data_IF_995405807211
#
_entry.id   IF_995405807211
#
_cell.length_a   1.000
_cell.length_b   1.000
_cell.length_c   1.000
_cell.angle_alpha   90.00
_cell.angle_beta   90.00
_cell.angle_gamma   90.00
#
_symmetry.space_group_name_H-M   'P 1'
#
loop_
_entity.id
_entity.type
_entity.pdbx_description
1 polymer ?
#
# COMPACT_ATOMS: atom_id res chain seq x y z
N UNK A 1 -10.19 -2.23 1.61
CA UNK A 1 -8.78 -2.45 1.35
C UNK A 1 -8.83 -2.90 -0.04
N UNK A 2 -9.36 -4.14 -0.18
CA UNK A 2 -9.66 -4.99 -2.03
C UNK A 2 -10.28 -4.60 -2.63
N UNK A 3 -11.22 -3.90 -2.54
CA UNK A 3 -12.43 -3.34 -3.52
C UNK A 3 -11.35 -1.64 -3.88
N UNK A 4 -10.88 -1.17 -2.69
CA UNK A 4 -10.06 0.06 -3.02
C UNK A 4 -8.89 0.06 -4.73
N UNK A 5 -8.22 -1.86 -4.27
CA UNK A 5 -7.65 -1.90 -5.72
C UNK A 5 -8.11 -2.31 -6.95
N UNK A 6 -9.40 -3.36 -6.78
CA UNK A 6 -9.95 -3.95 -7.51
C UNK A 6 -10.82 -4.07 -7.68
N UNK A 7 -12.29 -3.03 -7.00
CA UNK A 7 -13.62 -2.87 -6.86
C UNK A 7 -14.09 -2.81 -8.89
N UNK A 8 -15.17 -3.71 -9.22
CA UNK A 8 -15.24 -4.23 -10.53
C UNK A 8 -15.81 -2.66 -10.82
N UNK A 9 -15.60 -2.04 -12.14
CA UNK A 9 -16.30 -1.55 -12.93
C UNK A 9 -17.65 -2.05 -13.45
N UNK A 10 -18.80 -1.89 -12.82
CA UNK A 10 -19.55 -2.73 -12.93
C UNK A 10 -21.21 -1.64 -12.29
N UNK A 11 -21.06 -0.41 -12.70
CA UNK A 11 -22.42 -0.06 -11.97
C UNK A 11 -22.88 0.30 -10.69
N UNK A 12 -22.30 -0.38 -9.56
CA UNK A 12 -22.60 -1.00 -8.41
C UNK A 12 -21.34 -0.20 -7.75
N UNK A 13 -21.69 0.36 -6.59
CA UNK A 13 -20.72 0.42 -5.44
C UNK A 13 -19.73 1.00 -5.84
N UNK A 14 -18.38 1.02 -5.10
CA UNK A 14 -17.29 1.19 -5.71
C UNK A 14 -16.38 0.64 -7.12
N UNK A 15 -15.51 1.35 -7.81
CA UNK A 15 -14.80 1.44 -8.37
C UNK A 15 -13.64 1.30 -7.91
N UNK A 16 -12.43 0.25 -7.86
CA UNK A 16 -10.90 0.06 -7.71
C UNK A 16 -10.08 0.98 -9.04
N UNK A 17 -9.03 1.48 -8.11
CA UNK A 17 -8.17 1.54 -9.06
C UNK A 17 -7.25 1.29 -10.43
N UNK A 18 -7.35 -0.17 -10.17
CA UNK A 18 -7.55 -0.62 -11.14
C UNK A 18 -8.20 -2.12 -11.20
N UNK A 19 -9.34 -1.88 -11.68
CA UNK A 19 -10.46 -3.19 -11.40
C UNK A 19 -10.11 -4.47 -12.27
N UNK A 20 -9.64 -4.30 -13.08
CA UNK A 20 -9.15 -5.65 -13.85
C UNK A 20 -7.86 -6.61 -13.48
N UNK A 21 -7.15 -6.24 -12.28
CA UNK A 21 -6.41 -7.15 -12.08
C UNK A 21 -6.53 -8.30 -11.58
N UNK A 22 -5.86 -9.97 -11.59
CA UNK A 22 -6.14 -10.65 -10.53
C UNK A 22 -5.55 -10.27 -9.06
N UNK A 23 -6.89 -10.17 -8.15
CA UNK A 23 -6.44 -10.49 -6.65
C UNK A 23 -6.53 -11.86 -6.11
N UNK A 24 -5.49 -11.83 -5.13
CA UNK A 24 -5.12 -13.38 -4.03
C UNK A 24 -5.46 -12.44 -2.99
N UNK A 25 -6.33 -13.43 -2.17
CA UNK A 25 -6.63 -13.11 -0.63
C UNK A 25 -5.56 -13.96 0.14
N UNK A 26 -4.47 -13.70 0.61
CA UNK A 26 -3.84 -14.04 1.48
C UNK A 26 -3.83 -14.02 2.76
N UNK A 27 -4.69 -14.81 3.86
CA UNK A 27 -5.19 -14.67 4.97
C UNK A 27 -4.29 -14.57 6.12
N UNK A 28 -3.58 -13.36 6.75
CA UNK A 28 -2.41 -13.71 7.84
C UNK A 28 -2.79 -12.85 9.05
N UNK A 29 -3.80 -12.61 9.27
CA UNK A 29 -4.73 -12.50 10.33
C UNK A 29 -6.35 -13.06 10.86
N UNK A 30 -6.10 -13.38 11.40
CA UNK A 30 -7.39 -13.64 12.16
C UNK A 30 -8.82 -12.68 11.94
N UNK A 31 -9.68 -13.06 12.82
CA UNK A 31 -11.06 -12.54 12.44
C UNK A 31 -11.13 -11.36 13.39
N UNK A 32 -10.56 -11.32 14.70
CA UNK A 32 -10.44 -10.14 15.38
C UNK A 32 -9.50 -9.22 14.73
N UNK A 33 -8.49 -9.42 13.93
CA UNK A 33 -7.51 -8.62 13.08
C UNK A 33 -6.16 -8.57 13.87
N UNK A 34 -5.95 -9.60 14.85
CA UNK A 34 -4.24 -9.90 15.21
C UNK A 34 -4.10 -11.12 14.42
N UNK A 35 -2.30 -10.87 14.54
CA UNK A 35 -1.99 -12.18 13.45
C UNK A 35 -0.08 -12.20 14.34
N UNK A 36 0.59 -13.56 13.71
CA UNK A 36 1.82 -13.54 14.12
C UNK A 36 2.39 -13.15 13.72
N UNK A 37 4.07 -13.10 13.70
CA UNK A 37 4.80 -12.97 12.76
C UNK A 37 5.11 -13.94 11.64
N UNK A 38 5.16 -15.15 11.99
CA UNK A 38 5.30 -16.45 11.66
C UNK A 38 4.23 -16.96 10.23
N UNK A 39 3.02 -15.92 10.73
CA UNK A 39 1.65 -16.18 9.46
C UNK A 39 1.89 -15.20 8.57
N UNK A 40 2.86 -14.08 9.33
CA UNK A 40 2.92 -12.47 7.91
C UNK A 40 4.37 -13.07 7.48
N UNK A 41 4.93 -13.79 7.49
CA UNK A 41 6.23 -14.39 7.11
C UNK A 41 5.78 -15.34 5.78
N UNK A 42 4.73 -16.49 6.09
CA UNK A 42 4.15 -17.22 5.54
C UNK A 42 3.62 -16.90 4.37
N UNK A 43 3.05 -15.94 4.71
CA UNK A 43 2.46 -14.96 3.58
C UNK A 43 2.82 -14.36 2.53
N UNK A 44 4.61 -13.54 3.00
CA UNK A 44 5.33 -13.03 1.93
C UNK A 44 5.92 -14.43 1.45
N UNK A 45 6.52 -15.25 1.80
CA UNK A 45 6.58 -16.77 1.30
C UNK A 45 6.30 -16.71 -0.13
N UNK A 46 4.33 -16.96 -0.04
CA UNK A 46 3.28 -17.58 -0.76
C UNK A 46 3.40 -16.28 -1.60
N UNK A 47 3.43 -15.19 -1.48
CA UNK A 47 3.64 -14.09 -2.70
C UNK A 47 4.70 -14.65 -3.79
N UNK A 48 6.01 -15.22 -3.22
CA UNK A 48 7.51 -15.35 -3.37
C UNK A 48 6.86 -16.79 -4.37
N UNK A 49 6.29 -17.30 -3.89
CA UNK A 49 6.15 -18.86 -4.57
C UNK A 49 5.34 -19.21 -6.09
N UNK A 50 4.07 -17.79 -5.37
CA UNK A 50 3.39 -17.94 -6.52
C UNK A 50 3.36 -16.74 -7.72
N UNK A 51 4.57 -15.95 -7.39
CA UNK A 51 5.42 -15.20 -8.38
C UNK A 51 4.11 -13.80 -8.39
N UNK A 52 3.78 -13.33 -7.73
CA UNK A 52 3.20 -11.93 -7.68
C UNK A 52 3.88 -10.60 -7.61
N UNK A 53 3.44 -10.05 -8.39
CA UNK A 53 3.78 -8.53 -8.71
C UNK A 53 3.94 -7.62 -7.69
N UNK A 54 2.89 -7.79 -7.15
CA UNK A 54 2.61 -6.37 -5.85
C UNK A 54 1.92 -7.74 -4.89
N UNK A 55 2.58 -6.76 -3.66
CA UNK A 55 1.90 -7.32 -2.36
C UNK A 55 1.32 -6.04 -1.55
N UNK A 56 0.67 -6.44 -1.05
CA UNK A 56 -0.28 -5.02 -0.34
C UNK A 56 -1.02 -5.57 1.55
N UNK A 57 -0.16 -4.34 2.33
CA UNK A 57 0.26 -4.94 3.54
C UNK A 57 -0.59 -3.53 4.19
N UNK A 58 -1.73 -3.78 4.31
CA UNK A 58 -2.60 -2.97 5.22
C UNK A 58 -2.35 -3.58 6.59
N UNK A 59 -1.64 -3.79 7.39
CA UNK A 59 -0.88 -4.10 8.49
C UNK A 59 0.54 -3.34 8.75
N UNK A 60 0.27 -3.62 10.08
CA UNK A 60 1.82 -3.32 10.77
C UNK A 60 1.72 -3.76 12.12
N UNK A 61 3.33 -3.76 12.21
CA UNK A 61 3.74 -3.60 14.25
C UNK A 61 4.47 -2.80 14.42
N UNK A 62 4.51 -2.32 15.54
CA UNK A 62 5.22 -1.29 16.29
C UNK A 62 6.73 -1.72 16.25
N UNK A 63 7.17 -2.97 16.28
CA UNK A 63 8.40 -3.52 16.11
C UNK A 63 8.58 -4.39 14.83
N UNK A 64 9.83 -4.22 14.41
CA UNK A 64 10.77 -5.16 13.69
C UNK A 64 10.88 -6.28 13.78
N UNK A 65 10.93 -7.52 13.39
CA UNK A 65 11.76 -8.84 13.60
C UNK A 65 12.76 -9.15 12.10
N UNK A 66 14.53 -9.61 13.18
CA UNK A 66 15.14 -10.25 11.51
C UNK A 66 14.34 -11.29 10.59
N UNK A 67 13.60 -12.07 11.38
CA UNK A 67 13.43 -12.83 10.01
C UNK A 67 12.03 -12.41 9.37
N UNK A 68 11.19 -11.27 10.18
CA UNK A 68 10.18 -10.20 8.76
C UNK A 68 11.23 -9.83 7.85
N UNK A 69 12.33 -9.19 8.09
CA UNK A 69 13.40 -8.55 7.17
C UNK A 69 13.82 -9.45 6.57
N UNK A 70 14.13 -10.55 6.50
CA UNK A 70 14.99 -11.69 6.10
C UNK A 70 14.05 -11.49 4.62
N UNK A 71 12.52 -12.27 4.77
CA UNK A 71 11.52 -12.96 4.27
C UNK A 71 11.28 -11.34 3.39
N UNK A 72 11.18 -9.82 4.02
CA UNK A 72 11.19 -8.61 2.96
C UNK A 72 11.76 -8.89 2.06
N UNK A 73 13.44 -8.60 1.95
CA UNK A 73 14.33 -8.85 1.75
C UNK A 73 14.28 -10.09 0.37
N UNK A 74 13.89 -11.28 0.69
CA UNK A 74 13.98 -11.96 -0.04
C UNK A 74 12.71 -11.88 -1.57
N UNK A 75 11.39 -11.14 -0.97
CA UNK A 75 10.57 -11.09 -1.65
C UNK A 75 10.99 -9.97 -2.57
N UNK A 76 11.79 -8.85 -1.93
CA UNK A 76 12.06 -7.81 -2.82
C UNK A 76 13.17 -8.22 -4.05
N UNK A 77 14.20 -9.06 -3.72
CA UNK A 77 14.75 -10.08 -4.42
C UNK A 77 14.61 -10.86 -5.22
N UNK A 78 13.16 -11.20 -5.23
CA UNK A 78 12.28 -12.31 -6.10
C UNK A 78 11.35 -11.82 -7.11
N UNK A 79 11.25 -9.92 -6.60
CA UNK A 79 10.64 -9.05 -8.23
C UNK A 79 9.38 -8.29 -7.32
N UNK A 80 9.06 -9.19 -6.19
CA UNK A 80 7.04 -8.68 -5.64
C UNK A 80 7.99 -7.09 -4.72
N UNK A 81 6.87 -6.59 -5.01
CA UNK A 81 6.53 -5.26 -4.74
C UNK A 81 6.30 -5.21 -3.20
N UNK A 82 6.57 -4.99 -1.96
CA UNK A 82 5.66 -5.19 -0.93
C UNK A 82 5.22 -3.41 -0.85
N UNK A 83 4.17 -2.99 -1.06
CA UNK A 83 3.33 -1.82 -0.76
C UNK A 83 2.85 -1.94 0.56
N UNK A 84 3.27 -0.76 1.77
CA UNK A 84 3.45 -1.16 3.58
C UNK A 84 2.53 0.15 3.88
N UNK A 85 1.32 0.26 4.37
CA UNK A 85 1.21 0.88 5.85
C UNK A 85 2.37 1.56 6.41
N UNK A 86 2.30 3.19 6.45
CA UNK A 86 3.00 3.41 7.15
C UNK A 86 3.02 3.26 9.03
N UNK A 87 1.22 3.54 9.36
CA UNK A 87 1.13 3.45 10.67
C UNK A 87 -0.12 4.23 11.14
N UNK A 88 -0.53 4.31 12.01
CA UNK A 88 -1.39 4.97 12.09
C UNK A 88 -1.51 5.62 13.97
N UNK A 89 0.10 5.72 14.44
CA UNK A 89 0.17 6.22 15.42
C UNK A 89 0.56 7.75 15.51
N UNK A 90 0.60 8.51 14.25
CA UNK A 90 1.25 9.46 14.43
C UNK A 90 2.67 10.01 14.69
N UNK A 91 3.46 8.93 15.07
CA UNK A 91 4.68 8.60 15.41
C UNK A 91 5.57 8.19 14.33
N UNK A 92 6.71 7.39 14.77
CA UNK A 92 7.51 6.38 13.59
C UNK A 92 7.05 5.39 12.60
N UNK A 93 7.35 5.44 11.52
CA UNK A 93 6.89 4.56 10.74
C UNK A 93 7.13 3.08 10.96
N UNK A 94 5.73 1.98 11.50
CA UNK A 94 5.89 1.22 11.65
C UNK A 94 6.37 0.46 10.86
N UNK A 95 6.44 -1.33 11.13
CA UNK A 95 7.08 -2.56 10.34
C UNK A 95 5.86 -3.25 9.79
N UNK A 96 5.79 -3.74 8.37
CA UNK A 96 7.20 -4.09 7.22
C UNK A 96 7.54 -2.67 6.95
N UNK A 97 6.60 -1.58 7.00
CA UNK A 97 6.77 -0.17 5.97
C UNK A 97 7.98 0.61 6.55
N UNK A 98 8.64 0.41 7.42
CA UNK A 98 10.37 0.73 7.98
C UNK A 98 11.57 0.23 7.24
N UNK A 99 11.21 -1.02 6.43
CA UNK A 99 12.24 -1.57 5.96
C UNK A 99 12.38 -1.08 4.51
N UNK A 100 13.84 -0.53 4.09
CA UNK A 100 13.96 -0.22 2.95
C UNK A 100 13.34 -0.42 1.79
N UNK A 101 13.09 -2.19 1.72
CA UNK A 101 12.65 -2.71 0.53
C UNK A 101 11.44 -2.13 -0.02
N UNK A 102 10.68 -1.62 1.37
CA UNK A 102 8.74 -2.16 1.17
C UNK A 102 8.79 -0.55 0.38
N UNK A 103 7.53 -0.28 -0.22
CA UNK A 103 7.23 0.80 -0.13
C UNK A 103 6.51 1.51 0.78
N UNK A 104 7.20 2.72 1.48
CA UNK A 104 5.87 2.97 2.65
C UNK A 104 4.87 4.23 2.43
N UNK A 105 3.75 3.50 2.78
CA UNK A 105 2.36 4.87 2.53
C UNK A 105 1.93 5.47 3.85
N UNK A 106 1.72 6.51 3.37
CA UNK A 106 1.35 7.82 4.54
C UNK A 106 0.08 7.72 4.16
N UNK A 107 -0.77 8.86 4.90
CA UNK A 107 -2.56 9.01 4.62
C UNK A 107 -3.02 10.11 4.64
N UNK A 108 -3.43 10.86 3.95
CA UNK A 108 -4.15 12.14 3.56
C UNK A 108 -5.76 11.86 3.45
N UNK A 109 -6.31 13.35 3.92
CA UNK A 109 -7.40 13.54 3.80
C UNK A 109 -8.46 13.80 2.13
N UNK A 110 -9.38 14.30 2.17
CA UNK A 110 -9.91 14.58 1.15
C UNK A 110 -9.06 16.46 0.33
N UNK A 111 -8.59 17.42 1.57
CA UNK A 111 -8.45 18.82 1.17
C UNK A 111 -6.95 18.17 1.34
N UNK A 112 -6.42 17.22 0.94
CA UNK A 112 -4.58 17.32 0.54
C UNK A 112 -4.27 17.53 2.06
N UNK A 113 -4.81 17.42 3.16
CA UNK A 113 -3.71 17.11 4.13
C UNK A 113 -3.01 15.92 4.88
N UNK A 114 -2.39 15.85 5.54
CA UNK A 114 -1.75 14.66 6.13
C UNK A 114 -2.98 14.76 7.29
N UNK A 115 -3.63 13.20 7.16
CA UNK A 115 -4.03 12.72 8.40
C UNK A 115 -3.73 12.91 9.77
N UNK A 116 -3.61 13.06 10.96
CA UNK A 116 -3.27 13.72 11.99
C UNK A 116 -2.86 11.95 12.53
N UNK A 117 -3.43 11.17 12.56
CA UNK A 117 -2.85 9.90 13.03
C UNK A 117 -1.77 9.17 11.91
N UNK A 118 -1.79 9.53 10.84
CA UNK A 118 -0.23 8.60 10.09
C UNK A 118 0.82 8.58 10.89
N UNK A 119 1.39 7.67 10.41
CA UNK A 119 3.01 7.63 11.11
C UNK A 119 3.77 8.21 9.98
N UNK A 120 5.12 9.14 10.40
CA UNK A 120 5.46 9.84 9.76
C UNK A 120 7.00 9.39 10.09
N UNK A 121 7.95 9.56 8.93
CA UNK A 121 9.38 9.25 9.39
C UNK A 121 10.19 9.86 7.86
N UNK A 122 11.50 9.50 8.00
CA UNK A 122 12.06 9.35 6.92
C UNK A 122 12.00 8.06 5.84
N UNK A 123 11.25 7.23 5.83
CA UNK A 123 10.62 6.33 5.65
C UNK A 123 9.61 5.89 4.13
N UNK A 124 8.78 7.47 5.09
CA UNK A 124 7.51 7.86 4.26
C UNK A 124 7.72 7.90 2.63
N UNK A 125 7.50 6.70 1.94
CA UNK A 125 8.06 6.78 0.02
C UNK A 125 6.95 8.18 -0.64
N UNK A 126 5.65 7.56 -0.73
CA UNK A 126 4.45 8.31 -0.90
C UNK A 126 3.40 8.18 -0.04
N UNK A 127 2.54 9.59 -0.13
CA UNK A 127 0.69 9.43 0.64
C UNK A 127 -0.17 9.32 0.00
N UNK A 128 -1.33 8.64 0.24
CA UNK A 128 -2.49 8.54 -0.69
C UNK A 128 -3.37 8.54 0.66
N UNK A 129 -4.53 8.64 -0.41
CA UNK A 129 -6.49 9.13 0.65
C UNK A 129 -6.43 8.12 1.30
N UNK A 130 -6.41 7.81 2.33
CA UNK A 130 -6.85 7.49 4.05
C UNK A 130 -7.62 7.70 5.19
N UNK A 131 -8.37 8.70 4.53
CA UNK A 131 -9.39 9.55 5.50
C UNK A 131 -10.77 8.73 4.91
N UNK A 132 -11.74 8.40 5.50
CA UNK A 132 -13.26 7.97 5.26
C UNK A 132 -13.35 7.68 3.61
N UNK A 133 -12.21 6.35 3.79
CA UNK A 133 -12.14 5.81 2.34
C UNK A 133 -13.58 4.79 2.38
N UNK A 134 -14.34 5.12 1.47
CA UNK A 134 -15.47 4.28 1.04
C UNK A 134 -15.11 2.96 0.50
N UNK A 135 -15.32 1.95 0.64
CA UNK A 135 -14.90 0.93 -0.01
C UNK A 135 -15.82 -0.42 0.03
N UNK A 136 -15.74 -1.44 -0.73
CA UNK A 136 -16.33 -2.90 -0.34
C UNK A 136 -16.24 -3.48 1.54
N UNK A 137 -17.08 -3.98 2.24
CA UNK A 137 -16.90 -4.38 3.29
C UNK A 137 -17.78 -5.89 3.50
N UNK A 138 -17.37 -6.52 4.45
CA UNK A 138 -18.05 -7.91 4.85
C UNK A 138 -19.32 -8.06 4.21
N UNK A 139 -20.02 -9.33 3.87
CA UNK A 139 -21.42 -9.43 4.17
C UNK A 139 -22.03 -8.88 2.27
N UNK A 140 -21.31 -8.49 1.85
CA UNK A 140 -21.34 -7.84 0.19
C UNK A 140 -21.60 -6.27 0.52
N UNK A 141 -21.54 -5.87 1.35
CA UNK A 141 -21.43 -4.27 2.01
C UNK A 141 -20.65 -3.57 2.15
N UNK A 142 -20.71 -2.15 2.20
CA UNK A 142 -19.78 -1.04 1.77
C UNK A 142 -19.71 0.11 3.02
N UNK A 143 -18.21 0.03 3.09
CA UNK A 143 -17.90 1.21 4.72
C UNK A 143 -17.16 1.71 4.27
N UNK A 144 -17.43 2.79 5.41
CA UNK A 144 -16.03 4.13 4.75
C UNK A 144 -14.91 4.16 6.25
N UNK A 145 -13.79 3.35 5.48
CA UNK A 145 -12.66 3.88 7.19
C UNK A 145 -11.71 4.65 6.92
N UNK A 146 -11.35 4.81 7.77
CA UNK A 146 -9.93 5.95 8.36
C UNK A 146 -8.46 4.79 8.62
N UNK A 147 -7.58 5.20 7.61
CA UNK A 147 -6.04 4.37 7.91
C UNK A 147 -4.82 4.41 7.26
N UNK A 148 -3.72 4.40 7.23
CA UNK A 148 -2.87 4.13 6.65
C UNK A 148 -2.91 3.16 5.61
N UNK A 149 -4.30 1.83 6.30
CA UNK A 149 -4.42 0.53 5.88
C UNK A 149 -5.57 0.80 4.40
N UNK A 150 -6.26 2.18 4.33
CA UNK A 150 -6.91 2.58 3.45
C UNK A 150 -6.25 3.19 2.20
N UNK A 151 -4.92 3.87 2.54
CA UNK A 151 -3.96 4.29 1.88
C UNK A 151 -3.28 3.44 0.88
N UNK A 152 -2.89 2.77 1.42
CA UNK A 152 -1.78 1.54 1.05
C UNK A 152 -2.60 1.06 -0.50
N UNK A 153 -3.88 0.43 -0.14
CA UNK A 153 -4.81 0.14 -1.44
C UNK A 153 -4.58 1.08 -2.80
N UNK A 154 -4.97 1.81 -2.21
CA UNK A 154 -4.58 3.13 -3.62
C UNK A 154 -3.13 2.78 -4.41
N UNK A 155 -2.22 2.44 -3.86
CA UNK A 155 -0.62 2.70 -4.11
C UNK A 155 -0.35 1.39 -4.72
N UNK A 156 -1.09 0.62 -4.57
CA UNK A 156 -1.14 -0.99 -4.83
C UNK A 156 -1.61 -1.00 -6.16
N UNK A 157 -3.24 -0.56 -6.37
CA UNK A 157 -3.81 -0.12 -7.57
C UNK A 157 -3.15 0.43 -8.47
N UNK A 158 -2.44 1.94 -8.05
CA UNK A 158 -1.58 2.73 -8.89
C UNK A 158 -0.08 1.66 -9.09
N UNK A 159 0.17 0.84 -8.54
CA UNK A 159 1.36 0.41 -8.77
C UNK A 159 1.21 -1.06 -9.88
N UNK A 160 -0.24 -1.56 -9.95
CA UNK A 160 -0.62 -2.56 -11.10
C UNK A 160 -1.25 -2.04 -12.31
N UNK A 161 -1.45 -0.76 -12.29
CA UNK A 161 -1.52 0.14 -13.15
C UNK A 161 -0.06 0.73 -14.29
N UNK A 162 1.15 0.79 -12.88
CA UNK A 162 2.47 0.80 -13.47
C UNK A 162 3.19 -0.34 -14.46
N UNK A 163 2.53 -1.60 -13.81
CA UNK A 163 3.32 -2.73 -14.58
C UNK A 163 2.06 -2.54 -15.59
N UNK A 164 1.04 -2.50 -15.84
CA UNK A 164 0.17 -2.61 -17.20
C UNK A 164 0.70 -1.74 -18.25
N UNK A 165 0.83 -0.78 -17.81
CA UNK A 165 0.84 0.25 -18.78
C UNK A 165 2.21 0.51 -19.14
N UNK A 166 3.36 0.66 -18.32
CA UNK A 166 4.73 0.62 -18.41
C UNK A 166 5.75 -0.54 -18.41
N UNK A 167 5.05 -1.34 -17.82
CA UNK A 167 5.71 -3.17 -18.20
C UNK A 167 7.11 -2.95 -17.26
N UNK A 168 6.73 -1.99 -16.52
CA UNK A 168 7.68 -2.00 -15.03
C UNK A 168 7.62 -2.97 -14.11
N UNK A 169 8.62 -3.68 -13.43
CA UNK A 169 8.93 -4.62 -12.74
C UNK A 169 9.84 -4.34 -11.57
N UNK A 170 9.51 -5.37 -10.52
CA UNK A 170 10.27 -5.25 -9.11
C UNK A 170 10.46 -3.67 -8.73
N UNK A 171 10.49 -4.14 -6.93
CA UNK A 171 10.54 -3.27 -6.39
C UNK A 171 10.92 -1.55 -6.69
N UNK A 172 12.03 -1.37 -6.91
CA UNK A 172 12.59 -0.56 -7.12
C UNK A 172 12.28 0.34 -8.42
N UNK A 173 11.98 -0.31 -9.54
CA UNK A 173 10.90 0.56 -10.93
C UNK A 173 9.44 1.01 -10.37
N UNK A 174 8.83 -0.20 -9.79
CA UNK A 174 7.22 0.13 -9.26
C UNK A 174 7.49 1.49 -8.39
N UNK A 175 8.51 1.62 -7.45
CA UNK A 175 8.66 2.89 -6.72
C UNK A 175 9.50 4.09 -7.52
N UNK A 176 10.29 3.95 -8.29
CA UNK A 176 10.37 5.39 -8.50
C UNK A 176 9.22 5.54 -9.60
N UNK A 177 8.19 4.77 -10.57
CA UNK A 177 7.80 5.47 -11.54
C UNK A 177 6.12 5.90 -10.43
N UNK A 178 6.06 5.56 -9.27
CA UNK A 178 5.13 6.05 -8.39
C UNK A 178 5.29 7.56 -7.64
N UNK A 179 6.70 7.32 -7.43
CA UNK A 179 7.55 8.86 -6.87
C UNK A 179 7.60 9.79 -8.56
N UNK A 180 7.77 9.62 -9.62
CA UNK A 180 8.13 10.42 -10.93
C UNK A 180 6.68 10.81 -11.10
N UNK A 181 5.43 9.81 -10.75
CA UNK A 181 4.08 10.86 -11.13
C UNK A 181 3.49 11.65 -9.84
N UNK A 182 4.32 11.40 -8.63
CA UNK A 182 4.07 12.11 -7.57
C UNK A 182 4.00 13.62 -7.76
N UNK A 183 2.67 14.40 -6.82
CA UNK A 183 2.43 15.26 -6.55
C UNK A 183 2.57 15.53 -5.20
N UNK A 184 3.64 16.74 -5.01
CA UNK A 184 3.76 17.24 -3.48
C UNK A 184 2.52 17.98 -3.22
N UNK A 185 1.88 17.98 -1.92
CA UNK A 185 1.42 19.04 -1.16
C UNK A 185 2.34 20.44 -0.39
N UNK A 186 2.05 21.34 -0.75
CA UNK A 186 2.76 22.39 -0.34
C UNK A 186 2.97 22.47 1.34
N UNK A 187 3.83 23.26 1.48
CA UNK A 187 4.40 23.23 3.18
C UNK A 187 4.26 22.07 3.92
N UNK A 188 4.38 20.73 3.53
CA UNK A 188 4.26 19.32 3.81
C UNK A 188 5.48 18.71 3.70
N UNK A 189 6.25 18.78 5.30
CA UNK A 189 7.53 17.85 4.69
C UNK A 189 7.88 16.21 4.23
N UNK A 190 8.84 16.20 3.85
CA UNK A 190 8.87 14.95 2.86
C UNK A 190 8.49 13.86 4.11
N UNK A 191 8.66 13.48 5.24
CA UNK A 191 8.86 13.09 6.38
C UNK A 191 7.52 12.85 6.38
N UNK A 192 6.39 13.24 5.91
CA UNK A 192 5.36 13.09 5.96
C UNK A 192 4.23 12.71 4.84
N UNK A 193 4.83 13.11 3.78
CA UNK A 193 4.35 13.01 2.13
C UNK A 193 5.09 12.11 1.25
N UNK A 194 6.35 12.08 2.01
CA UNK A 194 6.89 10.98 0.42
C UNK A 194 8.05 12.48 -0.53
N UNK A 195 7.49 11.49 -1.77
CA UNK A 195 7.50 12.20 -2.85
C UNK A 195 6.33 12.90 -3.46
N UNK A 196 4.93 12.53 -2.25
CA UNK A 196 3.75 12.98 -2.57
C UNK A 196 2.83 12.15 -2.74
N UNK A 197 1.45 12.93 -3.50
CA UNK A 197 0.64 11.70 -3.87
C UNK A 197 0.79 11.20 -5.25
N UNK A 198 1.20 9.90 -5.61
CA UNK A 198 0.95 9.20 -6.73
C UNK A 198 -0.41 9.61 -7.89
N UNK A 199 -0.11 10.36 -9.26
CA UNK A 199 -0.90 10.68 -9.86
C UNK A 199 -1.22 9.14 -10.89
N UNK A 200 -2.46 9.05 -10.82
CA UNK A 200 -2.99 7.88 -12.07
C UNK A 200 -2.82 8.40 -13.51
N UNK A 201 -3.34 9.22 -14.08
CA UNK A 201 -3.05 9.95 -15.23
C UNK A 201 -1.59 10.41 -15.72
N UNK A 202 -0.81 10.91 -14.75
CA UNK A 202 0.60 11.27 -15.00
C UNK A 202 1.73 9.50 -14.72
N UNK A 203 1.25 8.20 -14.04
CA UNK A 203 1.54 7.27 -14.02
C UNK A 203 1.06 6.49 -15.55
N UNK A 204 0.26 6.33 -16.22
CA UNK A 204 -0.21 6.12 -17.29
C UNK A 204 0.16 6.65 -18.78
N UNK A 205 0.60 8.15 -18.81
CA UNK A 205 0.64 8.59 -19.56
C UNK A 205 1.93 8.24 -20.66
N UNK A 206 1.88 8.51 -21.55
CA UNK A 206 3.13 7.81 -23.03
C UNK A 206 4.45 9.06 -22.40
#
# INVERSE_FOLDING_TARGET
VAGTIAGLDNDKGVVGVAPDVTLYGVKVLSAEGGGTFEDVIEGIQWTVANKMDIANFSLGASQGTPALQDAVKAAAAAGVAIIAAAGNSGRAVGFPAAYPETIAVAASDASDKVAYFSSRGPEVDVIAPGVNVQSTYMNGGYDSLSGTSMATPHVAGLAALAVAAKGVRGPAAIQAALQAAARKFPNVPDTQQGAGMPDAARLVSR
#
